data_IF_051081454713
#
_entry.id   IF_051081454713
#
_cell.length_a   1.000
_cell.length_b   1.000
_cell.length_c   1.000
_cell.angle_alpha   90.00
_cell.angle_beta   90.00
_cell.angle_gamma   90.00
#
_symmetry.space_group_name_H-M   'P 1'
#
loop_
_entity.id
_entity.type
_entity.pdbx_description
1 polymer ?
#
# COMPACT_ATOMS: atom_id res chain seq x y z
N UNK A 1 -2.36 14.92 16.29
CA UNK A 1 -1.98 15.06 14.58
C UNK A 1 -3.10 14.25 14.32
N UNK A 2 -4.14 14.45 14.15
CA UNK A 2 -5.03 13.56 13.28
C UNK A 2 -4.74 13.28 11.75
N UNK A 3 -3.97 11.91 11.47
CA UNK A 3 -4.42 12.06 9.91
C UNK A 3 -5.56 11.38 8.87
N UNK A 4 -6.81 12.48 9.88
CA UNK A 4 -7.96 12.10 9.18
C UNK A 4 -7.91 11.99 7.79
N UNK A 5 -7.68 12.84 6.53
CA UNK A 5 -7.91 12.11 5.28
C UNK A 5 -7.39 10.94 4.74
N UNK A 6 -6.29 10.42 5.38
CA UNK A 6 -5.33 9.82 5.13
C UNK A 6 -5.88 8.19 5.00
N UNK A 7 -6.40 7.95 6.33
CA UNK A 7 -6.65 6.85 7.32
C UNK A 7 -8.46 6.73 6.27
N UNK A 8 -9.03 8.06 5.96
CA UNK A 8 -10.20 7.80 5.34
C UNK A 8 -9.90 7.63 3.63
N UNK A 9 -8.80 7.92 3.18
CA UNK A 9 -8.42 7.51 1.79
C UNK A 9 -7.98 6.29 1.35
N UNK A 10 -7.29 5.74 3.16
CA UNK A 10 -7.01 3.82 3.05
C UNK A 10 -8.70 3.14 3.06
N UNK A 11 -9.03 3.45 3.42
CA UNK A 11 -10.54 3.30 3.78
C UNK A 11 -10.99 2.90 2.80
N UNK A 12 -11.16 3.75 1.61
CA UNK A 12 -11.83 3.61 -0.02
C UNK A 12 -11.07 2.69 -0.29
N UNK A 13 -10.01 2.65 -0.16
CA UNK A 13 -9.11 1.56 -0.59
C UNK A 13 -9.68 -0.01 -0.58
N UNK A 14 -9.80 -0.16 1.42
CA UNK A 14 -10.33 -1.62 1.85
C UNK A 14 -11.65 -1.78 0.86
N UNK A 15 -12.42 -0.66 0.88
CA UNK A 15 -13.88 -0.75 0.53
C UNK A 15 -13.90 -1.00 -1.30
N UNK A 16 -12.87 -0.61 -1.94
CA UNK A 16 -13.22 -0.75 -3.66
C UNK A 16 -12.00 -2.67 -3.73
N UNK A 17 -11.05 -3.15 -3.00
CA UNK A 17 -10.09 -4.29 -2.76
C UNK A 17 -11.48 -5.32 -2.34
N UNK A 18 -12.55 -4.29 -1.72
CA UNK A 18 -13.79 -6.10 -1.03
C UNK A 18 -14.69 -5.91 -2.08
N UNK A 19 -14.91 -5.09 -3.38
CA UNK A 19 -15.85 -4.80 -3.54
C UNK A 19 -16.14 -6.28 -4.81
N UNK A 20 -15.32 -6.95 -5.17
CA UNK A 20 -15.27 -8.06 -6.75
C UNK A 20 -14.92 -9.69 -5.50
N UNK A 21 -16.00 -10.34 -5.92
CA UNK A 21 -15.79 -11.51 -4.91
C UNK A 21 -14.81 -12.87 -5.48
N UNK A 22 -14.16 -12.51 -6.82
CA UNK A 22 -13.42 -12.68 -7.48
C UNK A 22 -12.24 -13.07 -7.45
N UNK A 23 -11.33 -12.75 -6.54
CA UNK A 23 -10.27 -12.75 -6.30
C UNK A 23 -9.87 -11.22 -5.20
N UNK A 24 -8.31 -10.94 -4.55
CA UNK A 24 -8.16 -9.88 -3.59
C UNK A 24 -7.71 -8.50 -4.30
N UNK A 25 -7.84 -8.45 -6.00
CA UNK A 25 -7.30 -7.23 -6.75
C UNK A 25 -8.60 -6.44 -7.24
N UNK A 26 -8.33 -5.36 -7.22
CA UNK A 26 -8.84 -3.97 -7.27
C UNK A 26 -10.48 -4.60 -8.56
N UNK A 27 -10.31 -5.81 -9.14
CA UNK A 27 -11.17 -5.79 -9.97
C UNK A 27 -11.57 -7.48 -10.28
N UNK A 28 -11.13 -8.09 -8.78
CA UNK A 28 -11.07 -9.29 -8.45
C UNK A 28 -9.89 -10.34 -8.73
N UNK A 29 -9.61 -10.08 -10.14
CA UNK A 29 -8.43 -10.67 -10.92
C UNK A 29 -7.15 -9.37 -11.01
N UNK A 30 -5.99 -9.99 -11.23
CA UNK A 30 -4.90 -8.87 -11.36
C UNK A 30 -4.87 -8.29 -12.79
N UNK A 31 -4.88 -6.83 -12.88
CA UNK A 31 -4.62 -5.84 -13.69
C UNK A 31 -4.50 -4.62 -13.58
N UNK A 32 -4.59 -3.71 -14.73
CA UNK A 32 -3.24 -2.61 -14.33
C UNK A 32 -3.93 -1.59 -13.35
N UNK A 33 -5.07 -1.53 -13.12
CA UNK A 33 -5.22 -0.85 -11.70
C UNK A 33 -4.62 -1.48 -10.53
N UNK A 34 -3.93 -2.83 -10.23
CA UNK A 34 -3.29 -2.96 -9.07
C UNK A 34 -1.90 -2.52 -9.71
N UNK A 35 -1.29 -2.83 -10.86
CA UNK A 35 -0.15 -2.19 -11.22
C UNK A 35 0.07 -0.04 -10.84
N UNK A 36 -1.08 -0.12 -11.22
CA UNK A 36 -1.01 1.77 -10.88
C UNK A 36 -1.04 2.07 -9.39
N UNK A 37 -1.40 0.78 -8.53
CA UNK A 37 -1.79 1.33 -6.82
C UNK A 37 -0.76 0.91 -6.66
N UNK A 38 -0.17 -0.48 -6.47
CA UNK A 38 0.76 -1.19 -5.61
C UNK A 38 2.07 -0.32 -5.31
N UNK A 39 2.90 0.74 -6.25
CA UNK A 39 3.62 1.28 -5.87
C UNK A 39 3.53 2.16 -5.04
N UNK A 40 2.29 2.89 -5.09
CA UNK A 40 2.04 4.06 -3.58
C UNK A 40 1.44 3.28 -2.47
N UNK A 41 1.01 1.99 -2.84
CA UNK A 41 0.61 1.48 -1.18
C UNK A 41 1.91 0.53 -0.43
N UNK A 42 2.90 0.51 -1.65
CA UNK A 42 4.35 0.10 -0.30
C UNK A 42 4.84 0.89 0.00
N UNK A 43 5.14 2.18 -0.75
CA UNK A 43 5.30 3.52 -0.11
C UNK A 43 4.97 4.18 0.81
N UNK A 44 3.19 3.99 0.90
CA UNK A 44 2.60 4.42 2.23
C UNK A 44 2.94 3.37 3.03
N UNK A 45 3.11 2.14 2.91
CA UNK A 45 3.43 0.61 3.91
C UNK A 45 4.72 1.38 4.75
N UNK A 46 5.61 1.56 4.22
CA UNK A 46 7.20 2.11 4.60
C UNK A 46 7.22 3.24 5.02
N UNK A 47 6.21 4.13 4.69
CA UNK A 47 5.94 5.93 5.44
C UNK A 47 5.28 5.56 7.01
N UNK A 48 4.24 4.74 6.89
CA UNK A 48 3.75 4.57 7.98
C UNK A 48 4.40 3.79 8.96
N UNK A 49 5.36 2.58 8.64
CA UNK A 49 5.58 1.63 9.55
C UNK A 49 6.91 2.86 9.80
N UNK A 50 7.72 3.14 9.05
CA UNK A 50 8.75 4.07 9.65
C UNK A 50 8.49 4.77 10.23
N UNK A 51 7.77 5.70 9.86
CA UNK A 51 7.62 7.51 10.64
C UNK A 51 6.61 7.63 11.51
N UNK A 52 5.16 6.70 11.08
CA UNK A 52 4.15 7.38 12.09
C UNK A 52 4.19 5.71 12.99
N UNK A 53 5.08 4.94 13.05
CA UNK A 53 5.03 3.87 13.71
C UNK A 53 3.86 3.18 13.69
N UNK A 54 3.04 2.97 12.74
CA UNK A 54 1.79 2.23 12.34
C UNK A 54 1.72 1.39 11.25
N UNK A 55 0.76 0.52 11.18
CA UNK A 55 0.62 -0.68 10.19
C UNK A 55 -0.87 0.03 9.14
N UNK A 56 -0.52 0.15 7.75
CA UNK A 56 -1.15 1.10 7.04
C UNK A 56 -2.47 -0.32 7.15
N UNK A 57 -2.46 -1.57 7.06
CA UNK A 57 -2.83 -2.72 7.44
C UNK A 57 -3.88 -2.64 8.00
N UNK A 58 -3.79 -2.20 9.34
CA UNK A 58 -4.44 -2.55 10.60
C UNK A 58 -6.18 -2.19 10.47
N UNK A 59 -6.48 -3.61 10.49
CA UNK A 59 -7.99 -3.18 10.48
C UNK A 59 -8.83 -3.34 8.53
N UNK A 60 -7.81 -3.45 8.35
CA UNK A 60 -8.30 -3.43 6.73
C UNK A 60 -7.37 -4.95 6.18
N UNK A 61 -8.06 -6.16 6.05
CA UNK A 61 -8.57 -7.11 5.85
C UNK A 61 -8.00 -7.71 4.37
N UNK A 62 -9.00 -7.07 3.31
CA UNK A 62 -8.48 -6.60 2.17
C UNK A 62 -7.52 -6.15 1.54
N UNK A 63 -6.95 -5.26 1.98
CA UNK A 63 -5.42 -4.60 1.78
C UNK A 63 -4.64 -5.40 2.16
N UNK A 64 -4.45 -5.97 3.67
CA UNK A 64 -3.74 -6.83 4.03
C UNK A 64 -3.62 -8.27 3.07
N UNK A 65 -4.76 -8.57 2.38
CA UNK A 65 -4.75 -9.82 1.34
C UNK A 65 -4.22 -9.22 0.01
N UNK A 66 -4.64 -7.93 -0.86
CA UNK A 66 -3.84 -7.76 -1.62
C UNK A 66 -2.26 -7.34 -1.56
N UNK A 67 -1.85 -6.96 -0.61
CA UNK A 67 -0.52 -6.47 -0.31
C UNK A 67 0.56 -8.19 -0.55
N UNK A 68 -0.14 -9.47 0.18
CA UNK A 68 0.41 -10.98 0.27
C UNK A 68 0.37 -11.06 -0.96
N UNK A 69 -0.81 -11.04 -1.63
CA UNK A 69 -1.14 -11.71 -2.98
C UNK A 69 -0.47 -10.96 -4.62
N UNK A 70 0.17 -9.62 -4.28
CA UNK A 70 0.58 -8.70 -5.40
C UNK A 70 2.18 -9.18 -5.24
N UNK A 71 2.51 -9.46 -3.67
CA UNK A 71 4.32 -9.95 -3.33
C UNK A 71 4.46 -11.20 -4.12
N UNK A 72 3.42 -11.90 -4.73
CA UNK A 72 3.44 -13.88 -5.57
C UNK A 72 4.28 -13.10 -6.76
N UNK A 73 3.42 -11.78 -7.37
CA UNK A 73 3.88 -11.49 -8.74
C UNK A 73 5.37 -10.66 -9.16
N UNK A 74 5.93 -12.09 -10.02
CA UNK A 74 7.19 -11.89 -9.84
C UNK A 74 7.60 -10.94 -11.00
N UNK A 75 7.14 -9.97 -11.75
CA UNK A 75 7.24 -8.89 -12.33
C UNK A 75 6.87 -7.90 -11.26
N UNK A 76 6.01 -7.71 -10.51
CA UNK A 76 6.26 -6.66 -9.41
C UNK A 76 7.78 -7.14 -8.59
N UNK A 77 7.52 -7.83 -8.21
CA UNK A 77 8.83 -8.47 -7.29
C UNK A 77 10.28 -7.62 -7.53
N UNK A 78 10.54 -7.52 -9.24
CA UNK A 78 11.44 -7.38 -9.86
C UNK A 78 11.56 -6.01 -9.72
N UNK A 79 11.17 -5.00 -9.79
CA UNK A 79 10.82 -3.90 -9.72
C UNK A 79 10.51 -2.62 -8.34
N UNK A 80 10.94 -3.69 -7.39
CA UNK A 80 11.00 -2.87 -5.99
C UNK A 80 12.00 -2.19 -5.38
N UNK A 81 12.01 -1.50 -4.74
CA UNK A 81 13.43 -0.28 -4.78
C UNK A 81 13.72 -0.96 -3.31
N UNK A 82 15.21 -0.84 -2.84
CA UNK A 82 15.25 -1.08 -1.09
C UNK A 82 14.52 0.08 -0.33
N UNK A 83 13.75 -0.75 0.72
CA UNK A 83 12.62 0.03 1.67
C UNK A 83 13.55 1.23 2.28
N UNK A 84 14.80 1.05 2.74
CA UNK A 84 15.38 2.16 4.07
C UNK A 84 15.87 3.30 2.81
N UNK A 85 16.30 3.25 1.39
CA UNK A 85 16.34 4.29 0.27
C UNK A 85 14.94 4.94 0.04
N UNK A 86 13.76 4.16 0.01
CA UNK A 86 12.33 4.97 -0.19
C UNK A 86 12.14 5.37 1.68
N UNK A 87 12.99 5.06 2.38
CA UNK A 87 12.55 5.77 3.41
C UNK A 87 12.63 6.86 3.77
N UNK A 88 14.26 6.96 2.95
CA UNK A 88 15.27 8.19 3.34
C UNK A 88 14.28 9.15 2.23
N UNK A 89 14.27 8.74 1.26
CA UNK A 89 13.69 9.37 -0.07
C UNK A 89 12.47 10.30 0.93
N UNK A 90 11.48 9.46 1.35
CA UNK A 90 10.29 10.01 1.93
C UNK A 90 10.48 10.78 3.06
N UNK A 91 11.38 10.66 3.96
CA UNK A 91 12.02 11.84 4.88
C UNK A 91 12.63 13.27 4.39
N UNK A 92 13.35 13.06 3.47
CA UNK A 92 13.88 14.08 2.80
C UNK A 92 12.06 14.86 2.13
N UNK A 93 11.69 14.11 1.22
CA UNK A 93 10.57 15.10 0.71
C UNK A 93 9.66 15.88 1.86
N UNK A 94 9.60 15.08 2.86
CA UNK A 94 8.23 15.74 4.06
C UNK A 94 9.28 16.83 5.47
N UNK A 95 10.61 16.71 4.70
CA UNK A 95 11.13 17.44 5.50
C UNK A 95 11.52 16.97 7.20
N UNK A 96 11.41 15.86 7.43
CA UNK A 96 11.17 14.83 8.44
C UNK A 96 12.92 14.65 8.82
N UNK A 97 13.71 15.50 9.46
CA UNK A 97 14.98 14.65 9.89
C UNK A 97 15.18 13.33 10.35
#
# INVERSE_FOLDING_TARGET
>A
MSCLPLAAAVDKIEAALGKFSDGPFFLGQFSLVDMAYVPFIERFQIFYSGIKKDDLAKGRPNLHKFIEEVNKVDAYTQTKLDPQFLLDQMKEKFGIA
#
